data_IF_807664429881
#
_entry.id   IF_807664429881
#
_cell.length_a   1.000
_cell.length_b   1.000
_cell.length_c   1.000
_cell.angle_alpha   90.00
_cell.angle_beta   90.00
_cell.angle_gamma   90.00
#
_symmetry.space_group_name_H-M   'P 1'
#
loop_
_entity.id
_entity.type
_entity.pdbx_description
1 polymer ?
#
# COMPACT_ATOMS: atom_id res chain seq x y z
N UNK A 1 9.32 -3.85 -1.59
CA UNK A 1 9.19 -4.55 -0.33
C UNK A 1 8.11 -4.95 0.55
N UNK A 2 8.01 -5.36 1.53
CA UNK A 2 7.29 -5.39 2.74
C UNK A 2 7.06 -3.87 2.97
N UNK A 3 7.56 -3.26 3.70
CA UNK A 3 8.20 -1.93 3.26
C UNK A 3 7.60 -0.95 2.85
N UNK A 4 7.98 -1.08 1.28
CA UNK A 4 7.61 -0.30 0.40
C UNK A 4 5.87 -0.15 0.23
N UNK A 5 5.64 -1.69 0.30
CA UNK A 5 4.21 -2.05 -0.02
C UNK A 5 3.43 -0.82 1.57
N UNK A 6 3.90 -0.45 2.55
CA UNK A 6 3.19 -0.31 3.67
C UNK A 6 2.91 0.98 3.49
N UNK A 7 4.11 1.86 2.83
CA UNK A 7 4.00 3.35 2.54
C UNK A 7 3.14 3.75 0.82
N UNK A 8 2.82 2.47 0.14
CA UNK A 8 2.02 2.80 -0.59
C UNK A 8 0.46 2.56 -0.08
N UNK A 9 0.30 1.74 0.44
CA UNK A 9 -1.01 1.32 1.27
C UNK A 9 -1.19 2.81 2.26
N UNK A 10 -0.60 3.03 2.92
CA UNK A 10 -0.81 4.47 3.46
C UNK A 10 -0.97 5.45 2.79
N UNK A 11 -0.47 5.83 1.87
CA UNK A 11 -0.41 7.41 1.15
C UNK A 11 -1.82 6.95 0.20
N UNK A 12 -1.98 5.68 -0.30
CA UNK A 12 -3.47 5.03 -0.92
C UNK A 12 -4.56 5.56 -0.10
N UNK A 13 -4.10 5.44 1.24
CA UNK A 13 -5.83 5.57 1.94
C UNK A 13 -5.90 7.00 2.38
N UNK A 14 -4.51 8.02 2.47
CA UNK A 14 -4.62 9.22 2.84
C UNK A 14 -5.01 9.88 1.46
N UNK A 15 -4.69 9.48 0.45
CA UNK A 15 -5.37 9.93 -1.18
C UNK A 15 -6.89 9.92 -0.99
N UNK A 16 -7.38 8.47 -1.05
CA UNK A 16 -8.63 8.25 -0.91
C UNK A 16 -9.74 8.58 0.05
N UNK A 17 -9.00 9.11 1.60
CA UNK A 17 -9.90 10.35 2.45
C UNK A 17 -9.62 11.82 2.07
N UNK A 18 -8.77 12.06 0.57
CA UNK A 18 -9.03 13.59 0.33
C UNK A 18 -10.05 13.73 -0.42
N UNK A 19 -10.59 12.20 -1.74
CA UNK A 19 -10.52 12.14 -2.52
C UNK A 19 -10.02 12.03 -4.12
N UNK A 20 -8.78 12.31 -3.54
CA UNK A 20 -7.91 12.50 -4.12
C UNK A 20 -7.47 10.21 -4.99
N UNK A 21 -7.55 10.86 -5.95
CA UNK A 21 -7.64 9.15 -7.05
C UNK A 21 -6.30 8.79 -7.53
N UNK A 22 -5.35 10.07 -7.60
CA UNK A 22 -4.23 9.56 -7.88
C UNK A 22 -3.18 9.82 -6.76
N UNK A 23 -1.75 8.39 -6.43
CA UNK A 23 -1.58 8.27 -5.20
C UNK A 23 0.11 8.73 -5.91
N UNK A 24 0.76 9.62 -5.30
CA UNK A 24 2.20 10.09 -5.88
C UNK A 24 3.11 9.56 -4.54
N UNK A 25 4.26 8.34 -5.04
CA UNK A 25 4.87 7.85 -3.45
C UNK A 25 6.18 8.54 -4.07
N UNK A 26 7.27 9.25 -3.54
CA UNK A 26 8.31 9.84 -3.91
C UNK A 26 8.72 10.19 -5.58
N UNK A 27 8.09 11.04 -5.63
CA UNK A 27 7.77 12.03 -7.05
C UNK A 27 7.09 11.19 -8.02
N UNK A 28 6.90 9.50 -7.97
CA UNK A 28 6.64 9.06 -9.12
C UNK A 28 4.90 8.61 -9.08
N UNK A 29 3.90 8.60 -9.78
CA UNK A 29 2.85 8.11 -9.90
C UNK A 29 2.77 6.65 -9.70
N UNK A 30 1.82 6.40 -8.68
CA UNK A 30 1.22 5.08 -8.28
C UNK A 30 0.09 4.71 -8.78
N UNK A 31 -0.04 4.27 -9.48
CA UNK A 31 -1.60 3.37 -10.35
C UNK A 31 -2.16 2.20 -9.33
N UNK A 32 -2.98 2.17 -9.70
CA UNK A 32 -3.93 1.24 -9.28
C UNK A 32 -3.30 -0.64 -9.46
N UNK A 33 -2.83 -0.56 -10.40
CA UNK A 33 -2.14 -2.17 -10.11
C UNK A 33 -0.43 -1.72 -9.16
N UNK A 34 -0.43 -0.80 -8.81
CA UNK A 34 0.56 -1.26 -8.25
C UNK A 34 0.43 -1.14 -6.63
N UNK A 35 -1.00 -0.45 -6.50
CA UNK A 35 -1.73 -0.47 -4.59
C UNK A 35 -1.71 -1.86 -4.85
N UNK A 36 -2.55 -2.46 -6.21
CA UNK A 36 -3.04 -4.00 -5.71
C UNK A 36 -1.97 -5.25 -5.17
N UNK A 37 -0.95 -4.92 -6.41
CA UNK A 37 0.59 -5.68 -6.09
C UNK A 37 1.20 -5.16 -4.70
N UNK A 38 1.21 -3.88 -3.99
CA UNK A 38 1.34 -3.28 -2.54
C UNK A 38 0.23 -4.33 -1.57
N UNK A 39 -0.93 -4.53 -1.66
CA UNK A 39 -2.06 -5.24 -1.05
C UNK A 39 -1.50 -6.60 -1.13
N UNK A 40 -1.21 -7.71 -2.00
CA UNK A 40 -1.36 -8.64 -2.09
C UNK A 40 0.61 -8.92 -1.39
N UNK A 41 1.31 -8.04 -1.48
CA UNK A 41 2.80 -8.70 -0.24
C UNK A 41 2.38 -8.04 0.20
N UNK A 42 1.17 -7.59 1.27
CA UNK A 42 1.27 -7.40 2.58
C UNK A 42 0.31 -8.45 3.53
N UNK A 43 -0.73 -8.44 2.75
CA UNK A 43 -1.18 -9.80 2.96
C UNK A 43 -0.96 -11.71 2.63
N UNK A 44 0.47 -11.73 1.53
CA UNK A 44 1.12 -13.34 1.73
C UNK A 44 2.13 -12.47 3.13
N UNK A 45 2.34 -11.37 3.69
CA UNK A 45 3.47 -10.72 4.51
C UNK A 45 2.48 -11.16 6.03
N UNK A 46 1.31 -11.16 6.20
CA UNK A 46 0.31 -11.47 7.26
C UNK A 46 0.30 -12.47 7.38
N UNK A 47 0.11 -13.75 6.21
CA UNK A 47 -0.37 -14.84 6.05
C UNK A 47 0.93 -15.81 7.09
N UNK A 48 2.34 -15.79 6.52
CA UNK A 48 3.36 -15.85 6.81
C UNK A 48 3.72 -15.74 8.34
N UNK A 49 2.94 -14.51 9.10
CA UNK A 49 3.55 -14.30 10.35
C UNK A 49 4.55 -13.19 10.40
N UNK A 50 5.35 -12.69 8.89
CA UNK A 50 6.15 -11.73 9.31
C UNK A 50 5.60 -10.06 9.04
N UNK A 51 4.32 -9.72 9.06
CA UNK A 51 3.75 -8.89 9.15
C UNK A 51 2.41 -9.07 10.50
N UNK A 52 2.10 -8.41 12.25
CA UNK A 52 0.98 -8.38 12.25
C UNK A 52 0.57 -7.46 11.80
N UNK A 53 -0.64 -7.38 10.73
CA UNK A 53 -1.35 -6.40 11.11
C UNK A 53 -3.00 -6.61 12.02
N UNK A 54 -2.59 -5.54 13.17
CA UNK A 54 -3.27 -5.39 14.12
C UNK A 54 -5.34 -5.73 13.65
N UNK A 55 -5.88 -6.99 14.08
CA UNK A 55 -6.83 -7.21 13.52
C UNK A 55 -7.90 -6.04 14.62
#
# INVERSE_FOLDING_TARGET
>A
SVEESLIIIKEAKKAAQKGIGVIVVDGKMVDEPIVKKAEKILELAAAVGMLRIPS
#
